data_IF_558797094813
#
_entry.id   IF_558797094813
#
_cell.length_a   1.000
_cell.length_b   1.000
_cell.length_c   1.000
_cell.angle_alpha   90.00
_cell.angle_beta   90.00
_cell.angle_gamma   90.00
#
_symmetry.space_group_name_H-M   'P 1'
#
loop_
_entity.id
_entity.type
_entity.pdbx_description
1 polymer ?
#
# COMPACT_ATOMS: atom_id res chain seq x y z
N UNK A 1 -26.61 -41.77 -4.32
CA UNK A 1 -25.95 -41.05 -3.13
C UNK A 1 -24.80 -40.56 -3.96
N UNK A 2 -24.46 -39.50 -4.67
CA UNK A 2 -23.23 -38.94 -4.97
C UNK A 2 -23.78 -37.80 -5.41
N UNK A 3 -24.29 -36.23 -4.38
CA UNK A 3 -23.95 -34.81 -5.46
C UNK A 3 -22.93 -34.32 -4.70
N UNK A 4 -21.99 -34.16 -5.43
CA UNK A 4 -20.64 -33.61 -5.82
C UNK A 4 -21.37 -31.99 -6.00
N UNK A 5 -21.35 -31.36 -4.87
CA UNK A 5 -21.17 -29.95 -4.97
C UNK A 5 -20.46 -29.32 -4.95
N UNK A 6 -19.98 -29.29 -6.26
CA UNK A 6 -18.87 -28.42 -6.77
C UNK A 6 -18.62 -27.27 -7.14
N UNK A 7 -19.46 -26.38 -5.69
CA UNK A 7 -19.75 -24.80 -5.95
C UNK A 7 -18.18 -24.15 -6.49
N UNK A 8 -17.92 -23.23 -7.09
CA UNK A 8 -17.11 -23.19 -7.55
C UNK A 8 -17.16 -21.54 -6.17
N UNK A 9 -15.59 -21.32 -5.16
CA UNK A 9 -15.81 -20.44 -4.26
C UNK A 9 -15.92 -19.79 -5.21
N UNK A 10 -16.32 -18.24 -5.11
CA UNK A 10 -16.09 -17.20 -5.79
C UNK A 10 -14.79 -16.65 -4.76
N UNK A 11 -13.98 -15.96 -5.90
CA UNK A 11 -12.49 -16.07 -5.16
C UNK A 11 -12.67 -15.07 -4.30
N UNK A 12 -12.63 -15.08 -3.20
CA UNK A 12 -12.27 -13.84 -1.32
C UNK A 12 -11.43 -12.49 -2.08
N UNK A 13 -11.90 -11.83 -1.81
CA UNK A 13 -10.57 -10.65 -1.70
C UNK A 13 -9.50 -11.08 -1.17
N UNK A 14 -8.40 -10.52 -1.80
CA UNK A 14 -7.07 -10.96 -1.13
C UNK A 14 -6.91 -10.10 0.38
N UNK A 15 -6.61 -10.70 1.09
CA UNK A 15 -6.49 -10.06 2.80
C UNK A 15 -5.17 -9.59 2.49
N UNK A 16 -5.62 -8.52 3.10
CA UNK A 16 -4.47 -7.04 3.23
C UNK A 16 -3.92 -6.34 4.17
N UNK A 17 -4.12 -7.10 5.11
CA UNK A 17 -3.95 -6.55 6.71
C UNK A 17 -2.70 -6.68 7.09
N UNK A 18 -1.80 -7.79 6.36
CA UNK A 18 -0.14 -7.15 6.60
C UNK A 18 0.62 -5.90 6.12
N UNK A 19 -0.47 -5.64 4.85
CA UNK A 19 0.49 -3.47 5.04
C UNK A 19 0.76 -3.18 5.59
N UNK A 20 -0.80 -3.06 6.33
CA UNK A 20 -1.22 -2.13 7.30
C UNK A 20 0.09 -1.54 8.46
N UNK A 21 0.64 -2.89 8.83
CA UNK A 21 2.13 -2.58 9.46
C UNK A 21 3.62 -2.58 9.10
N UNK A 22 3.35 -2.90 7.67
CA UNK A 22 4.80 -2.46 6.84
C UNK A 22 5.12 -1.34 7.22
N UNK A 23 6.69 -1.27 6.94
CA UNK A 23 7.40 -0.03 7.09
C UNK A 23 7.60 0.74 5.15
N UNK A 24 7.68 1.64 5.26
CA UNK A 24 7.98 2.72 4.12
C UNK A 24 8.41 1.94 3.28
N UNK A 25 9.63 1.06 3.35
CA UNK A 25 10.71 0.33 2.59
C UNK A 25 10.11 -0.67 1.77
N UNK A 26 9.52 -1.39 2.60
CA UNK A 26 9.03 -2.59 2.44
C UNK A 26 7.94 -2.75 1.75
N UNK A 27 7.03 -2.04 1.82
CA UNK A 27 5.62 -1.35 1.36
C UNK A 27 6.18 -0.82 -0.08
N UNK A 28 7.29 -0.61 -0.32
CA UNK A 28 7.73 0.02 -1.33
C UNK A 28 8.22 -0.91 -2.58
N UNK A 29 8.88 -1.90 -1.76
CA UNK A 29 9.74 -2.95 -2.58
C UNK A 29 8.42 -4.25 -2.94
N UNK A 30 7.47 -4.18 -2.26
CA UNK A 30 6.29 -4.78 -2.03
C UNK A 30 5.74 -4.33 -3.15
N UNK A 31 5.80 -3.33 -3.68
CA UNK A 31 4.41 -2.24 -4.48
C UNK A 31 5.34 -2.67 -6.42
N UNK A 32 6.89 -2.36 -5.77
CA UNK A 32 7.38 -2.66 -7.57
C UNK A 32 7.06 -4.33 -7.33
N UNK A 33 7.21 -4.96 -6.82
CA UNK A 33 6.85 -6.68 -6.90
C UNK A 33 5.80 -6.74 -7.57
N UNK A 34 4.35 -6.59 -7.12
CA UNK A 34 3.27 -6.32 -7.65
C UNK A 34 2.92 -6.01 -9.06
N UNK A 35 3.42 -4.59 -9.05
CA UNK A 35 3.86 -4.42 -10.41
C UNK A 35 4.17 -4.77 -11.68
N UNK A 36 5.14 -5.26 -11.30
CA UNK A 36 5.91 -6.02 -12.33
C UNK A 36 5.23 -6.96 -12.72
N UNK A 37 4.42 -8.06 -12.07
CA UNK A 37 3.68 -9.48 -11.86
C UNK A 37 2.27 -8.92 -12.99
N UNK A 38 1.70 -7.34 -12.52
CA UNK A 38 0.77 -7.13 -12.77
C UNK A 38 1.14 -6.72 -14.99
N UNK A 39 2.43 -5.83 -15.02
CA UNK A 39 3.10 -5.41 -15.85
C UNK A 39 3.58 -6.92 -17.21
N UNK A 40 4.05 -8.07 -16.55
CA UNK A 40 4.27 -8.95 -16.98
C UNK A 40 3.24 -9.89 -18.18
N UNK A 41 2.15 -9.75 -17.44
CA UNK A 41 0.78 -10.07 -17.60
C UNK A 41 0.49 -11.55 -17.67
N UNK A 42 -0.14 -12.57 -18.32
CA UNK A 42 -0.01 -13.78 -17.87
C UNK A 42 -0.92 -14.72 -17.25
N UNK A 43 -1.53 -14.07 -16.18
CA UNK A 43 -2.67 -14.56 -14.88
C UNK A 43 -3.70 -14.04 -15.24
N UNK A 44 -4.29 -15.01 -14.63
CA UNK A 44 -5.93 -14.69 -14.62
C UNK A 44 -6.40 -13.64 -14.61
N UNK A 45 -7.90 -13.04 -14.76
CA UNK A 45 -8.02 -12.22 -14.55
C UNK A 45 -8.62 -11.89 -12.94
N UNK A 46 -8.77 -12.79 -12.51
CA UNK A 46 -8.81 -13.38 -10.96
C UNK A 46 -7.85 -12.39 -10.65
N UNK A 47 -7.11 -13.35 -10.81
CA UNK A 47 -5.54 -12.60 -10.04
C UNK A 47 -4.82 -11.40 -10.57
N UNK A 48 -5.64 -10.72 -11.37
CA UNK A 48 -4.68 -9.65 -11.90
C UNK A 48 -5.92 -8.52 -11.22
N UNK A 49 -6.87 -8.64 -10.67
CA UNK A 49 -7.76 -7.95 -9.97
C UNK A 49 -7.01 -7.96 -8.17
N UNK A 50 -6.71 -9.45 -7.89
CA UNK A 50 -6.47 -9.33 -6.52
C UNK A 50 -4.71 -8.48 -5.90
N UNK A 51 -4.11 -8.54 -7.43
CA UNK A 51 -2.63 -7.91 -7.82
C UNK A 51 -3.02 -6.32 -7.80
N UNK A 52 -3.96 -6.25 -8.50
CA UNK A 52 -4.14 -4.28 -8.35
C UNK A 52 -4.91 -4.17 -6.84
N UNK A 53 -5.79 -4.68 -6.40
CA UNK A 53 -6.41 -4.13 -5.01
C UNK A 53 -5.10 -4.29 -3.85
N UNK A 54 -3.61 -5.20 -4.16
CA UNK A 54 -2.72 -5.31 -3.24
C UNK A 54 -2.19 -4.35 -3.43
N UNK A 55 -1.63 -3.74 -4.62
CA UNK A 55 -1.04 -2.52 -5.28
C UNK A 55 -1.40 -0.88 -4.88
N UNK A 56 -2.75 -1.01 -4.94
CA UNK A 56 -3.27 0.14 -4.45
C UNK A 56 -3.29 0.23 -2.92
N UNK A 57 -3.58 -0.95 -2.19
CA UNK A 57 -3.20 -0.71 -0.75
C UNK A 57 -1.89 -0.54 -0.37
N UNK A 58 -0.70 -1.05 -1.13
CA UNK A 58 0.57 -1.06 -1.25
C UNK A 58 1.32 0.52 -1.13
N UNK A 59 0.61 1.32 -2.81
CA UNK A 59 0.52 2.30 -2.67
C UNK A 59 -0.03 3.73 -1.52
N UNK A 60 -1.10 3.16 -1.11
CA UNK A 60 -1.77 4.19 0.01
C UNK A 60 -1.29 4.12 1.42
N UNK A 61 -0.19 2.77 1.69
CA UNK A 61 0.49 3.01 2.69
C UNK A 61 1.94 3.79 2.21
N UNK A 62 2.51 3.80 1.28
CA UNK A 62 3.77 4.17 0.94
C UNK A 62 3.61 5.92 1.36
N UNK A 63 2.03 6.53 0.40
CA UNK A 63 1.79 7.63 0.76
C UNK A 63 1.50 8.06 2.52
N UNK A 64 1.09 7.63 2.71
CA UNK A 64 0.41 7.45 4.35
C UNK A 64 2.27 8.09 5.21
N UNK A 65 3.28 6.87 4.64
CA UNK A 65 4.68 7.68 5.00
C UNK A 65 5.11 8.61 4.77
N UNK A 66 4.64 9.31 3.53
CA UNK A 66 5.53 10.19 2.91
C UNK A 66 4.26 11.47 3.63
N UNK A 67 3.31 11.24 3.35
CA UNK A 67 2.34 12.45 4.27
C UNK A 67 3.17 12.91 5.72
N UNK A 68 3.20 12.11 6.51
CA UNK A 68 3.70 12.04 8.12
C UNK A 68 5.54 12.43 7.47
N UNK A 69 5.85 12.29 6.77
CA UNK A 69 7.12 12.90 6.56
C UNK A 69 7.19 14.12 6.23
N UNK A 70 6.59 14.77 5.37
CA UNK A 70 6.10 16.06 5.33
C UNK A 70 5.50 17.26 5.76
N UNK A 71 4.84 16.50 7.27
CA UNK A 71 4.23 16.90 8.04
C UNK A 71 5.60 17.51 9.16
N UNK A 72 6.04 16.64 9.67
CA UNK A 72 7.31 16.76 10.08
C UNK A 72 8.02 17.70 9.93
N UNK A 73 8.71 18.21 8.76
CA UNK A 73 9.38 18.92 7.89
C UNK A 73 8.55 19.89 8.32
N UNK A 74 7.55 20.40 7.91
CA UNK A 74 6.34 21.50 8.26
C UNK A 74 6.92 22.29 9.21
N UNK A 75 6.46 21.13 10.26
CA UNK A 75 6.06 21.68 11.65
C UNK A 75 7.82 21.83 12.11
N UNK A 76 8.94 20.91 11.82
CA UNK A 76 10.17 21.78 12.05
C UNK A 76 10.82 23.30 11.31
N UNK A 77 10.05 23.18 9.84
CA UNK A 77 10.30 24.65 9.19
C UNK A 77 9.71 25.75 10.35
N UNK A 78 8.29 25.69 10.61
CA UNK A 78 7.50 27.14 11.46
C UNK A 78 8.21 26.95 12.84
N UNK A 79 8.02 25.82 13.68
CA UNK A 79 9.94 26.39 14.50
C UNK A 79 10.57 27.16 15.03
N UNK A 80 11.51 26.66 13.57
CA UNK A 80 12.63 27.68 13.60
C UNK A 80 12.18 28.87 13.63
N UNK A 81 11.36 29.07 12.19
CA UNK A 81 10.94 31.29 12.08
C UNK A 81 10.55 31.12 13.38
N UNK A 82 9.26 30.46 14.35
CA UNK A 82 8.94 31.36 15.81
C UNK A 82 10.35 31.78 16.38
N UNK A 83 11.69 30.82 16.74
CA UNK A 83 12.76 30.73 17.51
C UNK A 83 13.14 32.35 16.83
N UNK A 84 13.44 32.16 15.79
CA UNK A 84 14.18 33.79 15.26
C UNK A 84 13.20 34.59 15.02
N UNK A 85 12.10 35.03 15.11
CA UNK A 85 11.13 35.89 15.53
C UNK A 85 11.44 36.19 17.26
N UNK A 86 11.48 35.08 17.29
CA UNK A 86 11.20 35.98 19.03
C UNK A 86 13.00 36.26 19.85
N UNK A 87 14.08 35.87 19.02
CA UNK A 87 14.89 36.15 19.45
C UNK A 87 15.65 37.24 19.11
N UNK A 88 15.33 37.95 18.52
CA UNK A 88 15.49 39.27 17.94
C UNK A 88 14.67 40.57 18.82
#
# INVERSE_FOLDING_TARGET
MAKNEDTPQSPAAPDLSDIETMGYEEAREELVRTVAQLEAGGTALEESLALWERGEALANRCEHWLDGARERLEAARSRREETDESGG
#
